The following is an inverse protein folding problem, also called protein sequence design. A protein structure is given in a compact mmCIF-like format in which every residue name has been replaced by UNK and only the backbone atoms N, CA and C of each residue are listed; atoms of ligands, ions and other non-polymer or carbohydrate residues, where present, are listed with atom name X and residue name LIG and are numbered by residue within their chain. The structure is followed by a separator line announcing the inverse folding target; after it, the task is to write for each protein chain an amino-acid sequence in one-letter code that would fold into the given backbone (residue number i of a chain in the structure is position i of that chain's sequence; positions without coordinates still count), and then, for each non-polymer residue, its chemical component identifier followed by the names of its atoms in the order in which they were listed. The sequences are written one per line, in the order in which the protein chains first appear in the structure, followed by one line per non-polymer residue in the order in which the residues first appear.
data_IF_732768579225
#
_entry.id   IF_732768579225
#
_cell.length_a   1.000
_cell.length_b   1.000
_cell.length_c   1.000
_cell.angle_alpha   90.00
_cell.angle_beta   90.00
_cell.angle_gamma   90.00
#
_symmetry.space_group_name_H-M   'P 1'
#
loop_
_entity.id
_entity.type
_entity.pdbx_description
1 polymer ?
#
# COMPACT_ATOMS: atom_id res chain seq x y z
N UNK A 1 -89.12 34.65 81.95
CA UNK A 1 -88.02 34.40 81.89
C UNK A 1 -87.30 35.90 81.92
N UNK A 2 -86.92 36.36 82.54
CA UNK A 2 -86.32 37.41 83.08
C UNK A 2 -85.24 38.20 81.99
N UNK A 3 -85.04 39.26 81.85
CA UNK A 3 -84.42 39.64 80.64
C UNK A 3 -82.82 39.80 81.07
N UNK A 4 -82.00 39.39 82.40
CA UNK A 4 -80.50 39.90 83.06
C UNK A 4 -80.01 37.98 82.10
N UNK A 5 -80.86 37.14 81.75
CA UNK A 5 -80.40 35.91 82.07
C UNK A 5 -79.98 35.85 79.81
N UNK A 6 -81.29 36.74 79.41
CA UNK A 6 -80.53 37.09 77.72
C UNK A 6 -79.93 37.78 77.48
N UNK A 7 -79.07 38.42 78.57
CA UNK A 7 -77.87 39.15 78.41
C UNK A 7 -76.62 38.97 78.58
N UNK A 8 -76.83 37.93 79.63
CA UNK A 8 -75.78 37.19 79.94
C UNK A 8 -74.98 35.47 78.93
N UNK A 9 -76.51 35.46 78.02
CA UNK A 9 -76.30 34.67 77.17
C UNK A 9 -75.20 35.12 75.95
N UNK A 10 -76.11 36.40 75.58
CA UNK A 10 -75.31 36.89 74.23
C UNK A 10 -74.26 37.47 74.78
N UNK A 11 -73.59 37.95 76.12
CA UNK A 11 -71.96 38.22 76.52
C UNK A 11 -71.78 36.87 75.93
N UNK A 12 -71.55 35.55 76.39
CA UNK A 12 -70.78 34.37 76.56
C UNK A 12 -70.97 34.20 74.98
N UNK A 13 -71.72 34.24 73.73
CA UNK A 13 -71.71 34.20 72.62
C UNK A 13 -70.26 35.18 71.83
N UNK A 14 -71.03 36.20 72.44
CA UNK A 14 -69.99 37.31 71.82
C UNK A 14 -68.54 37.22 72.01
N UNK A 15 -68.46 36.38 73.33
CA UNK A 15 -66.67 36.14 74.05
C UNK A 15 -66.28 35.09 73.27
N UNK A 16 -67.06 33.82 73.36
CA UNK A 16 -66.94 32.35 72.59
C UNK A 16 -66.45 33.31 70.66
N UNK A 17 -67.62 33.93 70.46
CA UNK A 17 -66.86 34.51 69.16
C UNK A 17 -65.24 34.89 68.90
N UNK A 18 -65.28 36.00 70.06
CA UNK A 18 -63.75 36.73 69.90
C UNK A 18 -63.08 35.72 70.06
N UNK A 19 -62.92 35.24 71.34
CA UNK A 19 -61.85 33.85 71.48
C UNK A 19 -61.82 33.00 69.97
N UNK A 20 -62.90 32.00 69.34
CA UNK A 20 -62.80 31.39 68.28
C UNK A 20 -62.38 32.25 66.94
N UNK A 21 -62.93 34.09 66.86
CA UNK A 21 -61.71 34.50 66.33
C UNK A 21 -59.94 34.55 65.93
N UNK A 22 -59.87 34.90 67.34
CA UNK A 22 -58.48 35.13 67.86
C UNK A 22 -57.92 33.39 67.65
N UNK A 23 -58.57 32.61 68.17
CA UNK A 23 -57.82 31.07 67.33
C UNK A 23 -57.83 30.92 66.42
N UNK A 24 -58.33 31.44 65.28
CA UNK A 24 -58.60 31.42 64.28
C UNK A 24 -57.43 32.00 63.28
N UNK A 25 -57.58 33.53 63.67
CA UNK A 25 -56.43 34.33 63.43
C UNK A 25 -55.14 33.62 63.60
N UNK A 26 -55.12 33.01 64.77
CA UNK A 26 -52.94 32.78 65.03
C UNK A 26 -53.15 31.60 64.33
N UNK A 27 -54.44 30.80 64.00
CA UNK A 27 -54.00 29.24 63.55
C UNK A 27 -53.45 29.71 61.93
N UNK A 28 -54.59 30.78 61.61
CA UNK A 28 -53.69 31.07 60.03
C UNK A 28 -52.39 31.66 59.89
N UNK A 29 -52.19 32.75 60.68
CA UNK A 29 -51.17 33.11 60.71
C UNK A 29 -49.88 32.35 60.72
N UNK A 30 -50.12 31.35 61.80
CA UNK A 30 -48.91 30.26 61.98
C UNK A 30 -49.33 29.96 60.63
N UNK A 31 -50.47 29.09 59.78
CA UNK A 31 -50.17 28.83 58.78
C UNK A 31 -49.17 29.15 57.58
N UNK A 32 -49.81 30.46 57.66
CA UNK A 32 -49.17 31.30 56.53
C UNK A 32 -47.62 31.71 56.74
N UNK A 33 -47.10 31.68 58.03
CA UNK A 33 -45.81 31.32 58.55
C UNK A 33 -45.07 30.35 57.62
N UNK A 34 -45.67 29.14 57.70
CA UNK A 34 -45.54 27.99 57.40
C UNK A 34 -45.03 27.70 55.93
N UNK A 35 -46.64 28.58 55.11
CA UNK A 35 -46.18 28.59 53.96
C UNK A 35 -45.04 29.30 53.11
N UNK A 36 -45.00 30.47 53.93
CA UNK A 36 -44.07 31.72 53.20
C UNK A 36 -42.81 30.97 53.73
N UNK A 37 -42.37 30.41 54.50
CA UNK A 37 -41.19 29.64 54.68
C UNK A 37 -40.64 28.57 53.86
N UNK A 38 -41.65 27.51 53.76
CA UNK A 38 -41.71 26.44 52.65
C UNK A 38 -41.29 27.38 51.14
N UNK A 39 -42.00 28.18 50.57
CA UNK A 39 -41.58 29.27 49.35
C UNK A 39 -40.05 29.53 49.41
N UNK A 40 -39.81 30.16 50.29
CA UNK A 40 -38.93 30.60 50.44
C UNK A 40 -37.18 29.64 50.55
N UNK A 41 -37.61 28.46 51.29
CA UNK A 41 -36.83 27.52 51.20
C UNK A 41 -36.87 26.43 49.69
N UNK A 42 -37.95 26.86 48.86
CA UNK A 42 -38.35 26.07 47.71
C UNK A 42 -37.62 26.87 46.80
N UNK A 43 -37.63 28.21 46.61
CA UNK A 43 -36.60 29.25 46.09
C UNK A 43 -35.31 29.18 45.81
N UNK A 44 -34.77 28.92 47.30
CA UNK A 44 -33.28 28.83 47.55
C UNK A 44 -32.86 27.91 47.04
N UNK A 45 -33.57 26.53 47.06
CA UNK A 45 -33.13 25.17 46.31
C UNK A 45 -33.16 25.66 44.76
N UNK A 46 -34.35 25.94 44.32
CA UNK A 46 -33.98 26.27 43.25
C UNK A 46 -33.21 27.16 42.46
N UNK A 47 -32.69 28.27 43.67
CA UNK A 47 -31.29 29.07 42.84
C UNK A 47 -30.32 28.34 43.10
N UNK A 48 -30.25 27.30 44.07
CA UNK A 48 -29.05 26.95 44.33
C UNK A 48 -28.58 25.34 43.32
N UNK A 49 -29.90 24.70 42.95
CA UNK A 49 -29.78 23.63 41.70
C UNK A 49 -29.34 24.18 40.30
N UNK A 50 -29.99 25.76 40.08
CA UNK A 50 -29.81 26.15 38.68
C UNK A 50 -28.06 26.82 38.73
N UNK A 51 -27.65 27.02 40.16
CA UNK A 51 -26.46 27.37 40.24
C UNK A 51 -25.39 25.86 40.12
N UNK A 52 -25.67 25.14 40.43
CA UNK A 52 -25.19 23.76 40.30
C UNK A 52 -24.67 23.31 38.89
N UNK A 53 -26.07 23.50 38.23
CA UNK A 53 -26.30 22.68 36.54
C UNK A 53 -25.73 23.96 36.28
N UNK A 54 -25.32 24.98 36.31
CA UNK A 54 -24.81 26.28 35.63
C UNK A 54 -23.16 25.40 35.84
N UNK A 55 -22.98 25.94 37.04
CA UNK A 55 -21.29 25.26 37.25
C UNK A 55 -20.91 23.93 36.85
N UNK A 56 -21.76 22.67 36.53
CA UNK A 56 -21.52 21.74 36.14
C UNK A 56 -21.43 21.91 34.64
N UNK A 57 -22.19 22.44 33.87
CA UNK A 57 -22.41 22.68 32.42
C UNK A 57 -20.97 23.38 32.14
N UNK A 58 -20.55 24.57 32.70
CA UNK A 58 -19.05 25.10 32.59
C UNK A 58 -18.03 24.43 32.82
N UNK A 59 -18.07 23.86 33.96
CA UNK A 59 -16.85 22.23 33.84
C UNK A 59 -16.81 21.19 32.89
N UNK A 60 -18.09 21.08 32.42
CA UNK A 60 -18.53 20.40 31.23
C UNK A 60 -17.85 20.43 29.86
N UNK A 61 -18.40 21.77 29.45
CA UNK A 61 -17.49 22.67 28.48
C UNK A 61 -16.02 22.86 28.34
N UNK A 62 -15.69 23.04 29.85
CA UNK A 62 -14.41 23.57 30.02
C UNK A 62 -13.46 22.17 29.86
N UNK A 63 -14.08 21.00 30.61
CA UNK A 63 -13.28 19.69 30.05
C UNK A 63 -13.21 19.39 28.59
N UNK A 64 -14.52 19.46 27.90
CA UNK A 64 -14.39 19.15 26.56
C UNK A 64 -13.78 19.86 25.96
N UNK A 65 -13.52 21.36 25.99
CA UNK A 65 -12.58 21.93 25.61
C UNK A 65 -10.80 21.79 25.35
N UNK A 66 -10.59 21.34 26.74
CA UNK A 66 -9.18 20.66 27.31
C UNK A 66 -9.04 19.59 26.18
N UNK A 67 -10.26 18.62 26.23
CA UNK A 67 -9.85 17.33 25.87
C UNK A 67 -9.67 17.74 24.70
N UNK A 68 -10.40 17.95 23.87
CA UNK A 68 -10.58 18.50 22.30
C UNK A 68 -9.11 19.09 21.57
N UNK A 69 -8.61 20.25 23.10
CA UNK A 69 -6.96 21.18 22.45
C UNK A 69 -5.80 19.74 22.98
N UNK A 70 -5.99 18.91 24.19
CA UNK A 70 -5.04 17.69 24.24
C UNK A 70 -5.01 17.08 23.19
N UNK A 71 -6.35 16.24 22.78
CA UNK A 71 -6.65 15.55 21.21
C UNK A 71 -5.79 16.22 19.92
N UNK A 72 -6.03 17.31 19.92
CA UNK A 72 -5.73 17.87 18.47
C UNK A 72 -4.00 17.88 18.75
N UNK A 73 -3.28 18.38 19.68
CA UNK A 73 -2.04 18.37 20.28
C UNK A 73 -1.22 17.20 19.77
N UNK A 74 -1.97 16.29 20.55
CA UNK A 74 -1.17 14.91 19.99
C UNK A 74 -1.59 14.11 18.54
N UNK A 75 -2.52 14.56 18.06
CA UNK A 75 -3.34 14.01 17.14
C UNK A 75 -2.61 14.22 15.57
N UNK A 76 -2.52 16.03 15.61
CA UNK A 76 -2.08 16.59 14.46
C UNK A 76 -0.53 16.53 14.05
N UNK A 77 0.50 15.92 15.09
CA UNK A 77 2.08 15.73 14.88
C UNK A 77 1.89 14.29 14.22
N UNK A 78 0.96 13.25 14.66
CA UNK A 78 0.82 12.16 14.59
C UNK A 78 0.83 12.10 12.86
N UNK A 79 -0.63 12.37 12.70
CA UNK A 79 -0.95 12.85 11.37
C UNK A 79 0.04 13.43 9.84
N UNK A 80 1.23 14.35 11.13
CA UNK A 80 1.45 14.74 9.98
C UNK A 80 2.90 14.18 9.86
N UNK A 81 3.58 13.88 10.27
CA UNK A 81 4.46 12.77 10.75
C UNK A 81 4.11 11.25 9.48
N UNK A 82 3.05 10.44 9.79
CA UNK A 82 2.26 9.42 9.02
C UNK A 82 2.53 10.11 7.34
N UNK A 83 1.96 11.53 7.69
CA UNK A 83 1.69 11.77 5.93
C UNK A 83 3.39 12.27 5.75
N UNK A 84 3.97 12.42 6.18
CA UNK A 84 5.46 12.53 5.75
C UNK A 84 6.44 11.35 5.30
N UNK A 85 6.13 10.05 6.19
CA UNK A 85 6.42 9.20 5.68
C UNK A 85 6.00 8.26 4.75
N UNK A 86 4.20 9.06 4.49
CA UNK A 86 3.40 8.17 3.61
C UNK A 86 4.24 8.77 1.85
N UNK A 87 4.48 10.11 1.89
CA UNK A 87 4.87 11.09 0.96
C UNK A 87 6.41 9.94 0.83
N UNK A 88 7.27 10.10 1.78
CA UNK A 88 8.72 9.67 1.68
C UNK A 88 8.75 7.43 0.81
N UNK A 89 7.90 6.93 1.76
CA UNK A 89 7.54 5.89 0.88
C UNK A 89 7.21 6.11 -0.42
N UNK A 90 6.14 6.99 -0.54
CA UNK A 90 6.27 6.53 -2.42
C UNK A 90 7.29 7.13 -2.87
N UNK A 91 7.76 8.24 -2.70
CA UNK A 91 8.85 9.26 -3.63
C UNK A 91 9.95 7.66 -3.81
N UNK A 92 10.20 7.13 -2.67
CA UNK A 92 11.35 6.11 -2.60
C UNK A 92 10.94 4.60 -3.86
N UNK A 93 9.67 4.62 -3.59
CA UNK A 93 9.11 3.52 -3.95
C UNK A 93 8.81 3.93 -5.87
N UNK A 94 8.27 5.00 -6.11
CA UNK A 94 8.26 5.23 -7.30
C UNK A 94 9.48 5.18 -8.22
N UNK A 95 11.08 6.05 -7.37
CA UNK A 95 12.38 5.80 -7.86
C UNK A 95 12.85 4.97 -8.03
N UNK A 96 12.13 3.66 -6.79
CA UNK A 96 12.92 2.45 -7.24
C UNK A 96 12.12 1.80 -8.13
N UNK A 97 10.86 1.88 -8.59
CA UNK A 97 10.12 1.31 -9.56
C UNK A 97 10.79 1.60 -11.23
N UNK A 98 10.88 3.02 -11.33
CA UNK A 98 11.96 3.84 -12.30
C UNK A 98 12.80 3.41 -12.91
N UNK A 99 13.97 2.75 -12.13
CA UNK A 99 15.11 2.54 -12.11
C UNK A 99 15.03 0.97 -12.43
N UNK A 100 14.49 0.21 -11.74
CA UNK A 100 13.95 -1.10 -11.83
C UNK A 100 12.88 -1.25 -13.25
N UNK A 101 12.63 -0.22 -13.93
CA UNK A 101 11.88 -0.28 -14.97
C UNK A 101 12.84 -0.08 -16.00
N UNK A 102 13.61 0.56 -15.91
CA UNK A 102 14.67 1.34 -16.84
C UNK A 102 15.77 0.38 -16.91
N UNK A 103 16.34 -1.00 -16.11
CA UNK A 103 16.90 -1.86 -15.96
C UNK A 103 16.18 -2.96 -16.70
N UNK A 104 14.99 -3.21 -16.18
CA UNK A 104 14.41 -4.01 -17.07
C UNK A 104 14.22 -4.08 -18.89
N UNK A 105 13.78 -2.96 -18.72
CA UNK A 105 13.47 -2.56 -20.51
C UNK A 105 15.14 -3.09 -21.47
N UNK A 106 15.99 -2.55 -20.63
CA UNK A 106 17.29 -2.59 -21.25
C UNK A 106 18.00 -3.77 -20.66
N UNK A 107 17.80 -5.27 -20.19
CA UNK A 107 17.90 -5.99 -19.70
C UNK A 107 17.43 -6.83 -21.58
N UNK A 108 16.20 -6.31 -21.20
CA UNK A 108 15.21 -7.15 -22.01
C UNK A 108 15.69 -7.46 -23.83
N UNK A 109 16.41 -5.79 -24.12
CA UNK A 109 16.81 -5.05 -25.27
C UNK A 109 17.70 -6.58 -25.43
N UNK A 110 19.04 -6.40 -24.19
CA UNK A 110 20.11 -6.93 -24.83
C UNK A 110 19.71 -8.82 -24.88
N UNK A 111 18.89 -8.92 -24.08
CA UNK A 111 18.62 -10.75 -24.11
C UNK A 111 18.15 -10.77 -25.92
N UNK A 112 17.17 -9.62 -26.18
CA UNK A 112 16.60 -10.28 -27.70
C UNK A 112 18.04 -10.36 -28.97
N UNK A 113 18.64 -8.99 -28.41
CA UNK A 113 20.05 -9.19 -29.62
C UNK A 113 21.02 -10.39 -29.34
N UNK A 114 20.99 -10.87 -28.27
CA UNK A 114 21.64 -12.28 -28.37
C UNK A 114 21.08 -13.05 -28.52
N UNK A 115 19.77 -13.44 -28.45
CA UNK A 115 18.68 -14.23 -29.44
C UNK A 115 19.04 -14.27 -30.88
N UNK A 116 18.52 -13.05 -31.38
CA UNK A 116 18.80 -12.55 -32.86
C UNK A 116 20.09 -12.85 -33.23
N UNK A 117 21.68 -12.37 -32.98
CA UNK A 117 23.17 -12.99 -32.82
C UNK A 117 23.05 -14.46 -33.21
N UNK A 118 22.71 -14.74 -32.37
CA UNK A 118 22.69 -16.26 -32.11
C UNK A 118 22.00 -16.85 -33.49
N UNK A 119 21.14 -16.70 -33.47
CA UNK A 119 20.29 -17.19 -34.52
C UNK A 119 20.58 -16.81 -35.81
N UNK A 120 21.15 -15.91 -35.99
CA UNK A 120 21.88 -15.17 -37.31
C UNK A 120 22.59 -16.04 -37.52
N UNK A 121 24.02 -15.89 -36.74
CA UNK A 121 25.34 -16.99 -36.25
C UNK A 121 25.33 -18.43 -36.58
N UNK A 122 23.94 -18.86 -36.21
CA UNK A 122 23.45 -20.15 -36.02
C UNK A 122 23.29 -20.96 -37.58
N UNK A 123 22.84 -19.85 -38.06
CA UNK A 123 21.71 -20.65 -39.50
C UNK A 123 22.28 -21.84 -40.41
N UNK A 124 21.32 -22.50 -40.63
CA UNK A 124 22.06 -23.24 -41.88
C UNK A 124 22.64 -23.05 -42.81
N UNK A 125 21.51 -21.61 -43.04
CA UNK A 125 21.98 -20.87 -44.70
C UNK A 125 22.51 -19.57 -44.33
N UNK A 126 23.76 -18.91 -44.75
CA UNK A 126 23.77 -17.64 -45.11
C UNK A 126 23.70 -16.95 -46.14
N UNK A 127 23.00 -15.87 -46.59
CA UNK A 127 23.69 -14.98 -47.50
C UNK A 127 24.48 -14.68 -47.59
N UNK A 128 25.81 -14.53 -48.92
CA UNK A 128 26.71 -14.06 -48.66
C UNK A 128 26.64 -12.91 -49.93
N UNK A 129 26.64 -11.48 -49.98
CA UNK A 129 26.57 -10.63 -50.44
C UNK A 129 27.79 -10.08 -51.08
N UNK A 130 29.00 -10.10 -50.31
CA UNK A 130 30.71 -9.98 -50.52
C UNK A 130 31.35 -10.64 -50.47
N UNK A 131 31.49 -11.28 -48.95
CA UNK A 131 32.75 -12.03 -48.82
C UNK A 131 32.24 -12.79 -47.83
N UNK A 132 31.94 -14.05 -47.95
CA UNK A 132 31.61 -15.28 -47.14
C UNK A 132 32.72 -15.02 -46.06
N UNK A 133 34.00 -15.03 -45.79
CA UNK A 133 35.01 -15.31 -44.67
C UNK A 133 34.43 -13.77 -43.55
N UNK A 134 34.92 -12.98 -44.46
CA UNK A 134 34.40 -12.27 -43.60
C UNK A 134 33.02 -11.94 -42.75
N UNK A 135 31.79 -11.71 -43.95
CA UNK A 135 30.56 -12.02 -43.00
C UNK A 135 29.66 -13.66 -42.23
N UNK A 136 30.94 -14.38 -42.51
CA UNK A 136 30.72 -15.42 -41.20
C UNK A 136 31.63 -15.06 -39.22
N UNK A 137 32.93 -14.11 -40.04
CA UNK A 137 33.81 -13.70 -38.75
C UNK A 137 32.66 -12.87 -38.12
N UNK A 138 32.17 -11.75 -38.98
CA UNK A 138 31.57 -10.71 -38.31
C UNK A 138 30.18 -11.17 -37.34
N UNK A 139 29.55 -12.42 -37.92
CA UNK A 139 28.31 -12.97 -37.48
C UNK A 139 28.91 -13.72 -36.02
N UNK A 140 30.09 -13.99 -36.06
CA UNK A 140 30.31 -14.95 -34.66
C UNK A 140 30.94 -14.25 -33.68
N UNK A 141 31.42 -12.71 -34.36
CA UNK A 141 32.03 -11.40 -33.65
C UNK A 141 30.74 -11.25 -32.78
N UNK A 142 29.28 -10.96 -33.62
CA UNK A 142 28.28 -10.35 -33.44
C UNK A 142 27.67 -11.17 -31.79
N UNK A 143 27.77 -12.41 -32.40
CA UNK A 143 27.51 -12.94 -31.46
C UNK A 143 27.76 -13.46 -29.80
N UNK A 144 29.67 -13.38 -29.92
CA UNK A 144 30.52 -13.06 -28.89
C UNK A 144 29.91 -11.74 -28.09
N UNK A 145 30.15 -10.83 -28.89
CA UNK A 145 29.97 -9.28 -27.87
C UNK A 145 28.55 -9.59 -27.48
N UNK A 146 27.43 -10.00 -27.99
CA UNK A 146 25.70 -10.02 -27.42
C UNK A 146 25.87 -10.80 -26.42
N UNK A 147 26.35 -12.02 -26.29
CA UNK A 147 26.53 -12.43 -25.33
C UNK A 147 27.25 -11.94 -23.74
N UNK A 148 28.56 -11.46 -24.17
CA UNK A 148 29.41 -10.70 -23.48
C UNK A 148 28.64 -9.55 -22.77
N UNK A 149 27.57 -9.03 -24.02
CA UNK A 149 26.92 -7.87 -23.50
C UNK A 149 25.71 -7.78 -22.51
N UNK A 150 24.95 -8.97 -22.78
CA UNK A 150 24.01 -9.40 -21.81
C UNK A 150 24.60 -9.46 -20.37
N UNK A 151 25.28 -10.77 -20.24
CA UNK A 151 26.28 -11.24 -18.83
C UNK A 151 26.26 -9.96 -18.61
N UNK A 152 27.30 -9.29 -18.42
CA UNK A 152 27.78 -7.93 -18.05
C UNK A 152 26.63 -7.35 -17.55
N UNK A 153 25.39 -6.88 -18.48
CA UNK A 153 24.72 -6.08 -17.84
C UNK A 153 23.64 -7.12 -16.84
N UNK A 154 23.45 -8.09 -17.22
CA UNK A 154 22.74 -8.84 -16.10
C UNK A 154 23.27 -9.00 -14.99
N UNK A 155 24.87 -9.60 -14.80
CA UNK A 155 25.39 -9.68 -13.35
C UNK A 155 25.37 -8.17 -12.55
N UNK A 156 25.61 -6.91 -13.54
CA UNK A 156 25.44 -5.72 -12.55
C UNK A 156 24.43 -5.37 -12.17
N UNK A 157 23.36 -5.86 -12.64
CA UNK A 157 21.63 -5.56 -12.07
C UNK A 157 20.86 -7.04 -11.71
N UNK A 158 21.39 -7.69 -11.71
CA UNK A 158 20.93 -9.22 -10.89
C UNK A 158 19.97 -8.59 -9.53
N UNK A 159 20.37 -7.72 -8.89
CA UNK A 159 19.81 -7.28 -7.74
C UNK A 159 18.67 -6.90 -7.42
N UNK A 160 18.54 -6.07 -9.09
CA UNK A 160 16.71 -5.67 -9.39
C UNK A 160 15.60 -6.97 -9.46
N UNK A 161 16.40 -8.46 -9.40
CA UNK A 161 15.35 -9.51 -9.59
C UNK A 161 15.30 -10.31 -8.46
N UNK A 162 14.26 -10.96 -8.02
CA UNK A 162 14.13 -12.09 -7.69
C UNK A 162 15.19 -13.29 -7.29
N UNK A 163 15.33 -13.71 -6.36
CA UNK A 163 16.32 -14.95 -6.49
C UNK A 163 15.93 -16.21 -7.48
N UNK A 164 14.69 -16.58 -7.81
CA UNK A 164 14.12 -17.33 -8.68
C UNK A 164 14.14 -17.03 -9.78
N UNK A 165 14.00 -15.62 -9.90
CA UNK A 165 14.31 -15.26 -11.26
C UNK A 165 15.68 -15.06 -11.66
N UNK A 166 16.35 -14.77 -11.32
CA UNK A 166 17.76 -15.04 -11.40
C UNK A 166 18.32 -15.69 -12.11
N UNK A 167 17.69 -17.20 -10.86
CA UNK A 167 17.86 -19.02 -11.56
C UNK A 167 17.52 -18.73 -12.63
N UNK A 168 16.38 -18.54 -13.32
CA UNK A 168 15.65 -18.72 -14.63
C UNK A 168 16.65 -18.54 -15.49
N UNK A 169 16.70 -17.28 -15.46
CA UNK A 169 17.66 -16.33 -16.30
C UNK A 169 19.48 -17.12 -16.11
N UNK A 170 20.16 -17.44 -15.38
CA UNK A 170 21.11 -18.24 -15.75
C UNK A 170 21.39 -19.65 -16.32
N UNK A 171 20.08 -20.26 -15.99
CA UNK A 171 19.81 -21.52 -16.72
C UNK A 171 19.52 -21.04 -18.15
N UNK A 172 18.75 -20.11 -18.69
CA UNK A 172 18.48 -19.70 -20.24
C UNK A 172 19.74 -18.91 -20.89
N UNK A 173 20.69 -18.21 -19.87
CA UNK A 173 22.42 -18.08 -20.61
C UNK A 173 22.80 -18.96 -20.58
N UNK A 174 23.04 -19.82 -19.26
CA UNK A 174 23.95 -21.25 -19.48
C UNK A 174 23.52 -22.19 -20.46
N UNK A 175 22.13 -21.76 -20.95
CA UNK A 175 21.69 -22.81 -22.21
C UNK A 175 22.87 -21.83 -24.02
N UNK A 176 22.47 -20.73 -23.91
CA UNK A 176 23.06 -20.07 -25.01
C UNK A 176 24.07 -20.10 -25.15
N UNK A 177 25.19 -20.30 -24.09
CA UNK A 177 26.64 -20.29 -23.35
C UNK A 177 26.97 -21.31 -24.54
N UNK A 178 26.55 -23.01 -23.88
CA UNK A 178 26.68 -23.94 -23.77
C UNK A 178 26.51 -24.38 -25.38
N UNK A 179 25.61 -24.13 -26.26
CA UNK A 179 25.27 -24.00 -27.51
C UNK A 179 25.96 -23.00 -28.59
N UNK A 180 26.24 -22.40 -28.46
CA UNK A 180 27.29 -21.09 -28.64
C UNK A 180 28.51 -21.98 -29.06
N UNK A 181 29.16 -22.63 -27.54
CA UNK A 181 30.44 -22.93 -27.59
C UNK A 181 30.50 -24.35 -28.50
N UNK A 182 29.56 -25.34 -28.48
CA UNK A 182 29.43 -26.04 -29.51
C UNK A 182 29.46 -25.93 -30.79
N UNK A 183 28.54 -25.31 -31.08
CA UNK A 183 28.08 -24.86 -32.49
C UNK A 183 29.42 -24.49 -33.02
N UNK A 184 30.23 -23.09 -32.43
CA UNK A 184 31.35 -22.57 -32.84
C UNK A 184 32.52 -23.77 -32.88
N UNK A 185 32.61 -24.93 -32.08
CA UNK A 185 33.74 -25.94 -31.78
C UNK A 185 33.29 -26.82 -33.00
N UNK A 186 32.12 -27.18 -33.14
CA UNK A 186 31.50 -28.18 -34.69
C UNK A 186 32.21 -26.82 -35.77
N UNK A 187 31.83 -26.08 -35.99
CA UNK A 187 31.71 -25.04 -37.15
C UNK A 187 33.60 -25.09 -37.51
N UNK A 188 34.49 -24.76 -36.26
CA UNK A 188 35.67 -24.85 -36.65
C UNK A 188 36.64 -26.34 -37.10
N UNK A 189 36.05 -27.39 -36.62
CA UNK A 189 36.01 -28.79 -36.98
C UNK A 189 35.81 -29.06 -38.53
N UNK A 190 34.60 -28.70 -39.10
CA UNK A 190 34.07 -28.93 -40.20
C UNK A 190 34.94 -27.75 -41.47
N UNK A 191 35.26 -26.68 -40.63
CA UNK A 191 36.17 -25.44 -41.14
C UNK A 191 37.64 -25.92 -41.69
N UNK A 192 38.02 -27.06 -40.66
CA UNK A 192 39.61 -27.48 -41.31
C UNK A 192 39.71 -28.40 -42.01
N UNK A 193 38.73 -28.93 -42.22
CA UNK A 193 38.71 -30.21 -43.83
C UNK A 193 39.41 -31.24 -43.41
N UNK A 194 39.73 -31.54 -42.29
CA UNK A 194 40.43 -33.34 -41.52
C UNK A 194 39.51 -33.93 -41.18
N UNK A 195 38.41 -33.87 -41.42
CA UNK A 195 37.72 -35.00 -41.17
C UNK A 195 36.92 -35.85 -42.17
N UNK A 196 36.74 -37.21 -41.53
CA UNK A 196 36.45 -37.95 -42.33
C UNK A 196 34.75 -37.91 -42.58
N UNK A 197 33.95 -38.38 -43.82
CA UNK A 197 32.82 -38.23 -43.87
C UNK A 197 31.63 -38.36 -42.98
N UNK A 198 32.01 -39.44 -41.82
CA UNK A 198 31.21 -39.87 -41.10
C UNK A 198 31.39 -38.59 -39.90
N UNK A 199 32.53 -38.25 -39.53
CA UNK A 199 32.31 -36.72 -38.49
C UNK A 199 32.18 -35.48 -38.80
N UNK A 200 31.89 -35.24 -40.30
CA UNK A 200 31.62 -34.44 -41.45
C UNK A 200 29.82 -34.44 -40.91
N UNK A 201 29.37 -35.35 -41.11
CA UNK A 201 27.95 -35.91 -41.14
C UNK A 201 27.48 -35.33 -39.53
N UNK A 202 28.17 -36.50 -38.79
CA UNK A 202 27.91 -36.28 -37.18
C UNK A 202 27.91 -34.21 -37.00
N UNK A 203 28.79 -33.54 -37.32
CA UNK A 203 29.08 -32.24 -36.84
C UNK A 203 28.33 -31.21 -37.74
N UNK A 204 27.80 -31.58 -38.58
CA UNK A 204 26.68 -30.58 -39.33
C UNK A 204 25.11 -31.12 -38.90
N UNK A 205 24.37 -32.49 -38.44
CA UNK A 205 23.44 -32.97 -37.35
C UNK A 205 23.75 -32.21 -36.48
N UNK A 206 25.05 -31.90 -35.77
CA UNK A 206 24.61 -31.26 -34.37
C UNK A 206 24.99 -29.92 -34.43
N UNK A 207 25.38 -29.59 -35.51
CA UNK A 207 24.60 -27.48 -35.75
C UNK A 207 23.74 -27.36 -36.26
N UNK A 208 22.65 -28.93 -36.73
CA UNK A 208 21.53 -28.25 -37.44
C UNK A 208 20.87 -28.35 -36.37
N UNK A 209 20.80 -29.30 -35.44
CA UNK A 209 20.30 -29.48 -33.74
C UNK A 209 20.22 -28.23 -33.42
N UNK A 210 21.29 -27.49 -32.74
CA UNK A 210 21.65 -26.50 -32.44
C UNK A 210 20.62 -25.55 -32.56
N UNK A 211 21.02 -25.35 -34.45
CA UNK A 211 20.09 -24.11 -34.84
C UNK A 211 18.87 -24.30 -34.63
N UNK A 212 17.66 -25.14 -34.70
CA UNK A 212 16.98 -26.01 -34.43
C UNK A 212 16.11 -25.43 -32.93
N UNK A 213 17.06 -25.92 -32.00
CA UNK A 213 16.69 -25.46 -30.81
C UNK A 213 16.32 -24.08 -30.16
N UNK A 214 17.62 -23.51 -31.05
CA UNK A 214 17.77 -21.55 -30.61
C UNK A 214 16.29 -21.36 -31.26
N UNK A 215 15.42 -21.47 -32.94
CA UNK A 215 14.63 -20.79 -33.29
C UNK A 215 13.66 -21.48 -32.53
N UNK A 216 13.77 -22.79 -32.48
CA UNK A 216 12.09 -22.79 -31.62
C UNK A 216 11.66 -23.05 -30.46
N UNK A 217 13.01 -23.40 -29.31
CA UNK A 217 12.43 -23.82 -28.15
C UNK A 217 13.24 -22.29 -26.96
N UNK A 218 14.24 -21.59 -27.65
CA UNK A 218 14.18 -20.38 -26.59
C UNK A 218 13.36 -19.21 -26.76
N UNK A 219 12.79 -18.76 -27.98
CA UNK A 219 11.33 -17.49 -27.88
C UNK A 219 10.63 -17.85 -27.48
N UNK A 220 10.26 -19.31 -26.92
CA UNK A 220 9.44 -19.76 -25.69
C UNK A 220 9.86 -19.38 -24.56
N UNK A 221 10.95 -19.37 -23.72
CA UNK A 221 11.63 -18.94 -22.81
C UNK A 221 11.77 -17.63 -22.78
N UNK A 222 11.95 -16.69 -23.77
CA UNK A 222 12.21 -15.29 -23.77
C UNK A 222 10.85 -14.94 -23.86
N UNK A 223 9.80 -15.63 -23.85
CA UNK A 223 8.17 -14.67 -23.74
C UNK A 223 7.97 -15.16 -22.54
N UNK A 224 8.28 -16.14 -21.77
CA UNK A 224 8.10 -16.39 -20.04
C UNK A 224 8.84 -15.44 -19.62
N UNK A 225 10.39 -14.90 -20.01
CA UNK A 225 10.85 -13.83 -19.55
C UNK A 225 10.35 -12.80 -19.56
N UNK A 226 9.51 -12.26 -20.89
CA UNK A 226 8.76 -10.79 -21.14
C UNK A 226 7.36 -11.02 -19.87
N UNK A 227 6.94 -11.82 -20.14
CA UNK A 227 5.54 -12.14 -19.10
C UNK A 227 5.65 -12.00 -17.76
N UNK A 228 7.24 -11.81 -16.99
CA UNK A 228 7.45 -12.20 -15.78
C UNK A 228 7.80 -10.59 -15.81
N UNK A 229 8.40 -10.19 -16.60
CA UNK A 229 8.79 -8.53 -16.73
C UNK A 229 7.47 -7.52 -17.13
N UNK A 230 6.52 -8.16 -17.17
CA UNK A 230 5.08 -7.30 -17.84
C UNK A 230 4.35 -7.75 -16.22
N UNK A 231 4.87 -8.73 -15.48
CA UNK A 231 4.29 -8.73 -14.26
C UNK A 231 4.78 -7.85 -13.24
N UNK A 232 6.08 -7.32 -12.98
CA UNK A 232 6.97 -6.67 -12.51
C UNK A 232 6.86 -5.37 -12.50
N UNK A 233 5.93 -4.47 -14.33
CA UNK A 233 5.99 -3.57 -15.02
C UNK A 233 4.73 -3.21 -14.70
N UNK A 234 4.06 -4.12 -14.02
CA UNK A 234 2.67 -4.09 -13.60
C UNK A 234 1.43 -3.54 -15.08
N UNK A 235 2.06 -3.64 -16.10
CA UNK A 235 1.26 -3.94 -17.71
C UNK A 235 0.58 -4.63 -17.73
N UNK A 236 -0.30 -5.61 -17.09
CA UNK A 236 -1.30 -6.71 -17.36
C UNK A 236 -2.46 -5.90 -17.08
N UNK A 237 -2.75 -5.29 -18.41
CA UNK A 237 -4.56 -5.19 -18.58
C UNK A 237 -5.04 -4.67 -19.88
N UNK A 238 -5.19 -5.75 -20.92
CA UNK A 238 -6.39 -5.69 -21.77
C UNK A 238 -6.55 -6.72 -22.54
N UNK A 239 -7.87 -7.20 -21.80
CA UNK A 239 -8.45 -8.54 -22.21
C UNK A 239 -9.50 -7.88 -23.56
#
# INVERSE_FOLDING_TARGET
MTSEKIIEIVIEVILFLVASYFIFYKSWLTSLGNEIAKLSTIEELTKLTENVKADFSEKMETYKSKLSEELTIKIEPLKSELAKNNITHQIQFSFLHEERGKVILELYKKLIELHSAMVDWTNFLHPVYQDAKKESQDRSTRADKAITDFKNFYLHNKLFFSKNFCKYIDEIFKEYWEKGWDFGYNQQKVRSGELTSEYHKLYSEQMSTISKELKENLPVKIAEIEDKFRKILNVEEEE
#
